data_IF_099177878695
#
_entry.id   IF_099177878695
#
_cell.length_a   1.000
_cell.length_b   1.000
_cell.length_c   1.000
_cell.angle_alpha   90.00
_cell.angle_beta   90.00
_cell.angle_gamma   90.00
#
_symmetry.space_group_name_H-M   'P 1'
#
loop_
_entity.id
_entity.type
_entity.pdbx_description
1 polymer ?
#
# COMPACT_ATOMS: atom_id res chain seq x y z
N UNK A 1 -10.71 15.63 2.68
CA UNK A 1 -10.71 14.51 1.45
C UNK A 1 -9.70 14.20 0.75
N UNK A 2 -9.06 15.29 0.63
CA UNK A 2 -7.32 14.70 0.36
C UNK A 2 -6.40 13.97 1.04
N UNK A 3 -6.46 13.85 2.29
CA UNK A 3 -6.31 13.06 3.00
C UNK A 3 -6.65 11.71 3.15
N UNK A 4 -7.87 11.05 2.46
CA UNK A 4 -8.52 9.83 2.75
C UNK A 4 -7.44 10.19 1.35
N UNK A 5 -7.51 10.32 -0.10
CA UNK A 5 -7.29 9.44 -1.32
C UNK A 5 -5.58 9.74 -0.80
N UNK A 6 -4.96 10.44 -0.08
CA UNK A 6 -3.17 10.04 -0.03
C UNK A 6 -3.31 8.68 0.89
N UNK A 7 -4.33 8.47 1.89
CA UNK A 7 -4.18 7.22 2.47
C UNK A 7 -4.51 5.73 2.15
N UNK A 8 -5.67 6.13 0.99
CA UNK A 8 -5.71 4.98 -0.17
C UNK A 8 -4.82 4.89 -1.05
N UNK A 9 -4.31 5.59 -1.60
CA UNK A 9 -2.79 5.56 -2.28
C UNK A 9 -2.06 4.87 -1.65
N UNK A 10 -1.53 5.28 -0.24
CA UNK A 10 -0.67 4.79 0.66
C UNK A 10 -0.93 2.91 0.41
N UNK A 11 -2.03 2.93 1.19
CA UNK A 11 -2.58 1.82 1.58
C UNK A 11 -2.95 0.49 0.25
N UNK A 12 -2.73 1.31 -1.13
CA UNK A 12 -3.22 0.29 -2.46
C UNK A 12 -1.66 0.20 -2.56
N UNK A 13 -0.78 0.84 -2.30
CA UNK A 13 0.68 0.90 -2.27
C UNK A 13 1.45 0.05 -1.63
N UNK A 14 0.81 -0.10 -0.38
CA UNK A 14 1.54 -1.11 0.55
C UNK A 14 1.03 -2.61 0.20
N UNK A 15 -0.24 -2.63 0.00
CA UNK A 15 -1.16 -4.16 -0.41
C UNK A 15 -0.62 -4.68 -1.66
N UNK A 16 -0.13 -3.74 -2.26
CA UNK A 16 0.41 -4.08 -3.94
C UNK A 16 1.77 -4.63 -3.82
N UNK A 17 2.61 -4.01 -2.74
CA UNK A 17 4.09 -4.25 -2.24
C UNK A 17 4.09 -5.48 -0.92
N UNK A 18 2.72 -5.53 -0.35
CA UNK A 18 3.28 -7.10 -0.01
C UNK A 18 2.28 -8.28 -0.30
N UNK A 19 1.89 -7.92 -1.58
CA UNK A 19 1.18 -9.31 -2.84
C UNK A 19 2.23 -9.48 -3.99
N UNK A 20 3.18 -8.26 -4.08
CA UNK A 20 4.60 -9.02 -4.71
C UNK A 20 5.81 -9.66 -4.07
N UNK A 21 5.40 -9.71 -2.45
CA UNK A 21 6.61 -10.35 -1.59
C UNK A 21 6.47 -11.97 -2.35
N UNK A 22 7.26 -12.40 -1.99
CA UNK A 22 7.67 -13.79 -2.45
C UNK A 22 6.79 -14.78 -1.44
N UNK A 23 6.77 -14.40 -0.20
CA UNK A 23 5.69 -15.31 0.48
C UNK A 23 4.68 -15.29 0.43
N UNK A 24 3.97 -14.14 0.26
CA UNK A 24 2.69 -13.77 -0.53
C UNK A 24 2.34 -14.45 -2.12
N UNK A 25 3.36 -14.90 -2.71
CA UNK A 25 2.99 -15.19 -4.24
C UNK A 25 3.07 -16.39 -4.32
N UNK A 26 3.57 -17.01 -3.13
CA UNK A 26 3.92 -18.63 -2.87
C UNK A 26 2.19 -18.69 -2.18
N UNK A 27 1.54 -17.88 -1.54
CA UNK A 27 -0.29 -18.35 -0.70
C UNK A 27 -0.78 -18.22 -1.87
N UNK A 28 -0.54 -16.90 -2.61
CA UNK A 28 -1.65 -16.51 -4.16
C UNK A 28 -0.64 -16.20 -5.66
N UNK A 29 -0.76 -17.13 -5.82
CA UNK A 29 0.20 -17.29 -7.32
C UNK A 29 -1.03 -16.19 -8.08
N UNK A 30 -0.07 -15.24 -8.59
CA UNK A 30 -0.20 -14.04 -9.58
C UNK A 30 0.20 -14.22 -10.76
N UNK A 31 -0.64 -13.94 -11.79
CA UNK A 31 -0.20 -13.89 -13.57
C UNK A 31 0.56 -12.81 -13.68
N UNK A 32 2.04 -13.30 -14.89
CA UNK A 32 2.42 -12.14 -14.93
C UNK A 32 2.20 -10.53 -15.06
N UNK A 33 1.04 -10.36 -15.67
CA UNK A 33 0.62 -9.44 -16.14
C UNK A 33 -0.24 -8.50 -14.89
N UNK A 34 -0.55 -9.14 -13.94
CA UNK A 34 -1.29 -8.98 -12.56
C UNK A 34 0.28 -8.08 -11.92
N UNK A 35 1.60 -9.32 -11.94
CA UNK A 35 2.39 -8.78 -11.25
C UNK A 35 3.11 -7.39 -11.90
N UNK A 36 2.93 -7.02 -13.21
CA UNK A 36 3.31 -5.68 -13.87
C UNK A 36 2.13 -4.82 -12.70
N UNK A 37 1.16 -4.74 -13.20
CA UNK A 37 0.18 -3.59 -12.50
C UNK A 37 0.41 -3.44 -11.04
N UNK A 38 0.43 -4.34 -10.60
CA UNK A 38 0.80 -4.28 -8.79
C UNK A 38 2.52 -3.43 -8.85
N UNK A 39 3.34 -3.98 -9.66
CA UNK A 39 4.21 -3.11 -9.30
C UNK A 39 4.51 -1.67 -9.71
N UNK A 40 3.93 -1.56 -10.80
CA UNK A 40 2.99 0.02 -11.23
C UNK A 40 2.50 0.75 -10.11
N UNK A 41 1.54 0.41 -9.47
CA UNK A 41 0.70 0.57 -8.78
C UNK A 41 1.65 0.99 -7.16
N UNK A 42 2.72 0.44 -7.20
CA UNK A 42 3.81 0.23 -6.13
C UNK A 42 4.23 1.75 -6.09
N UNK A 43 4.74 2.24 -7.01
CA UNK A 43 5.37 3.21 -7.55
C UNK A 43 4.59 4.47 -7.65
N UNK A 44 3.74 3.98 -8.47
CA UNK A 44 2.54 5.53 -8.64
C UNK A 44 1.60 5.86 -7.82
N UNK A 45 1.63 4.92 -6.69
CA UNK A 45 0.19 5.33 -5.72
C UNK A 45 1.12 6.58 -4.57
N UNK A 46 2.31 6.37 -3.72
CA UNK A 46 3.23 6.96 -3.05
C UNK A 46 3.17 8.54 -3.69
N UNK A 47 3.82 8.51 -5.58
CA UNK A 47 4.02 10.13 -5.69
C UNK A 47 2.68 10.22 -5.90
N UNK A 48 2.30 9.80 -6.22
CA UNK A 48 0.50 10.67 -6.65
C UNK A 48 0.07 11.36 -5.43
N UNK A 49 0.14 10.55 -4.33
CA UNK A 49 0.52 11.15 -2.94
C UNK A 49 0.84 11.89 -2.79
N UNK A 50 2.05 11.83 -2.62
CA UNK A 50 3.02 13.04 -2.69
C UNK A 50 2.92 14.82 -3.45
N UNK A 51 2.40 14.02 -4.93
CA UNK A 51 2.24 15.39 -5.48
C UNK A 51 0.81 16.12 -5.24
N UNK A 52 -0.33 15.66 -4.24
CA UNK A 52 -1.59 15.99 -3.70
C UNK A 52 -1.24 16.96 -2.09
N UNK A 53 -0.49 15.72 -1.84
CA UNK A 53 0.34 17.08 -0.38
C UNK A 53 1.22 18.32 -0.70
N UNK A 54 2.51 18.22 -1.77
CA UNK A 54 2.90 19.22 -1.80
C UNK A 54 2.19 20.21 -2.60
N UNK A 55 0.94 20.61 -3.24
CA UNK A 55 0.09 21.45 -3.49
C UNK A 55 0.02 22.62 -2.73
N UNK A 56 0.11 22.65 -1.20
CA UNK A 56 -0.13 23.63 -0.21
C UNK A 56 0.88 24.27 0.19
N UNK A 57 1.67 23.54 0.88
CA UNK A 57 2.73 23.37 1.82
C UNK A 57 3.81 22.28 1.55
N UNK A 58 5.14 22.59 1.27
CA UNK A 58 6.02 21.67 1.53
C UNK A 58 6.31 20.94 3.08
N UNK A 59 6.81 21.25 3.73
CA UNK A 59 6.55 21.07 4.68
C UNK A 59 5.85 20.34 5.62
N UNK A 60 4.73 20.67 5.52
CA UNK A 60 3.11 20.14 6.09
C UNK A 60 2.99 19.33 5.17
N UNK A 61 3.04 19.04 4.28
CA UNK A 61 2.82 18.51 3.33
C UNK A 61 3.54 16.76 3.20
N UNK A 62 5.24 17.10 3.34
CA UNK A 62 5.47 15.78 3.56
C UNK A 62 5.59 15.13 4.90
N UNK A 63 5.41 16.34 5.83
CA UNK A 63 5.14 15.42 6.82
C UNK A 63 3.76 14.62 7.23
N UNK A 64 2.67 15.14 6.46
CA UNK A 64 0.99 15.08 6.52
C UNK A 64 1.26 13.44 5.54
N UNK A 65 2.37 13.39 4.27
CA UNK A 65 2.05 11.99 3.24
C UNK A 65 3.32 11.05 4.27
N UNK A 66 4.05 10.81 5.08
CA UNK A 66 4.74 10.00 5.73
C UNK A 66 3.82 9.69 6.50
N UNK A 67 3.39 10.86 7.88
CA UNK A 67 2.45 10.07 8.76
C UNK A 67 1.17 9.36 8.02
N UNK A 68 0.87 9.54 7.01
CA UNK A 68 -0.90 8.83 6.49
C UNK A 68 0.02 7.47 5.92
N UNK A 69 1.35 7.63 5.74
CA UNK A 69 2.22 6.38 4.58
C UNK A 69 2.23 5.40 5.85
N UNK A 70 2.97 5.87 7.07
CA UNK A 70 2.97 5.35 8.01
C UNK A 70 1.91 4.22 8.47
N UNK A 71 0.38 5.22 8.65
CA UNK A 71 -0.66 4.63 9.32
C UNK A 71 -1.41 3.79 8.45
N UNK A 72 -1.30 3.91 7.16
CA UNK A 72 -1.60 2.94 5.94
C UNK A 72 -0.55 1.56 6.12
N UNK A 73 0.57 1.71 6.14
CA UNK A 73 1.51 0.70 6.56
C UNK A 73 1.07 -0.37 7.40
N UNK A 74 0.85 0.00 8.44
CA UNK A 74 0.42 -0.31 9.57
C UNK A 74 -1.01 -1.36 9.77
N UNK A 75 -2.09 -0.76 8.79
CA UNK A 75 -3.05 -0.80 8.95
C UNK A 75 -3.45 -2.22 7.60
N UNK A 76 -2.24 -2.30 6.39
CA UNK A 76 -2.32 -3.16 5.36
C UNK A 76 -1.60 -3.99 6.40
N UNK A 77 -0.12 -4.21 6.95
CA UNK A 77 0.30 -5.14 7.54
C UNK A 77 -0.43 -5.76 8.68
N UNK A 78 -1.50 -5.31 9.37
CA UNK A 78 -2.00 -5.94 10.32
C UNK A 78 -3.14 -6.88 9.43
N UNK A 79 -3.90 -6.53 8.57
CA UNK A 79 -4.97 -6.71 7.99
C UNK A 79 -3.98 -8.01 7.11
N UNK A 80 -2.68 -8.10 6.41
CA UNK A 80 -2.34 -9.03 5.86
C UNK A 80 -1.89 -10.54 7.03
N UNK A 81 -1.71 -10.13 8.27
CA UNK A 81 -1.39 -10.80 9.50
C UNK A 81 -2.80 -11.64 9.47
N UNK A 82 -3.51 -10.85 9.37
CA UNK A 82 -5.10 -11.63 10.22
C UNK A 82 -5.62 -12.64 8.77
N UNK A 83 -5.49 -12.34 7.56
CA UNK A 83 -5.80 -12.79 6.42
C UNK A 83 -4.74 -14.03 6.24
N UNK A 84 -3.63 -14.03 6.45
CA UNK A 84 -2.49 -15.10 6.72
C UNK A 84 -3.22 -16.11 7.98
N UNK A 85 -3.14 -15.62 8.56
CA UNK A 85 -3.67 -16.33 10.08
C UNK A 85 -5.14 -17.26 9.73
N UNK A 86 -6.50 -16.39 9.36
CA UNK A 86 -7.06 -17.51 9.24
C UNK A 86 -7.30 -18.05 7.98
N UNK A 87 -6.12 -17.70 6.93
CA UNK A 87 -5.90 -18.89 5.94
C UNK A 87 -5.57 -20.41 6.74
N UNK A 88 -4.47 -19.80 7.24
CA UNK A 88 -3.18 -20.98 8.03
C UNK A 88 -4.16 -21.82 8.84
N UNK A 89 -5.22 -21.44 9.66
CA UNK A 89 -5.77 -22.21 10.52
C UNK A 89 -7.41 -23.02 9.78
N UNK A 90 -7.15 -22.82 8.45
CA UNK A 90 -7.98 -23.51 7.50
C UNK A 90 -7.24 -24.87 6.71
N UNK A 91 -6.35 -25.24 7.03
CA UNK A 91 -5.29 -26.56 6.75
C UNK A 91 -4.74 -26.59 7.89
#
# INVERSE_FOLDING_TARGET
MTAFCVFFLWAISFWAHESLQPRTLKLFPASNQKKKALFCLRIVGPLLGLFLCLHRDVAYGLLYWFGLGSMAGISISLLMVLLKRKRGTLH
#
